data_IF_322206673954
#
_entry.id   IF_322206673954
#
_cell.length_a   1.000
_cell.length_b   1.000
_cell.length_c   1.000
_cell.angle_alpha   90.00
_cell.angle_beta   90.00
_cell.angle_gamma   90.00
#
_symmetry.space_group_name_H-M   'P 1'
#
loop_
_entity.id
_entity.type
_entity.pdbx_description
1 polymer ?
#
# COMPACT_ATOMS: atom_id res chain seq x y z
N UNK A 1 -23.80 20.46 -10.78
CA UNK A 1 -22.48 19.40 -11.63
C UNK A 1 -21.06 19.13 -10.16
N UNK A 2 -20.80 19.92 -9.57
CA UNK A 2 -19.77 19.41 -8.61
C UNK A 2 -20.41 18.44 -7.68
N UNK A 3 -21.15 18.38 -7.12
CA UNK A 3 -21.09 17.19 -6.63
C UNK A 3 -21.17 15.82 -7.16
N UNK A 4 -21.71 15.38 -8.48
CA UNK A 4 -21.52 14.68 -9.11
C UNK A 4 -19.90 14.18 -9.29
N UNK A 5 -19.50 15.05 -9.81
CA UNK A 5 -17.66 14.86 -10.20
C UNK A 5 -17.61 14.46 -8.81
N UNK A 6 -17.08 14.93 -7.49
CA UNK A 6 -16.64 14.42 -6.39
C UNK A 6 -17.26 13.32 -6.41
N UNK A 7 -18.31 12.79 -6.58
CA UNK A 7 -18.90 11.11 -6.21
C UNK A 7 -17.74 10.43 -6.98
N UNK A 8 -17.77 10.61 -8.06
CA UNK A 8 -17.06 9.97 -9.52
C UNK A 8 -15.59 10.06 -9.21
N UNK A 9 -14.83 10.94 -8.52
CA UNK A 9 -13.39 11.01 -8.47
C UNK A 9 -13.01 9.97 -7.05
N UNK A 10 -13.82 10.49 -5.99
CA UNK A 10 -13.88 9.74 -5.12
C UNK A 10 -13.82 7.91 -5.69
N UNK A 11 -14.74 7.59 -6.08
CA UNK A 11 -14.77 6.01 -6.58
C UNK A 11 -13.48 5.66 -7.19
N UNK A 12 -13.44 6.76 -8.20
CA UNK A 12 -12.08 6.36 -9.03
C UNK A 12 -10.84 6.15 -7.65
N UNK A 13 -10.33 7.20 -6.92
CA UNK A 13 -9.36 7.40 -5.93
C UNK A 13 -9.38 5.72 -5.30
N UNK A 14 -10.80 5.33 -4.55
CA UNK A 14 -10.98 3.82 -3.67
C UNK A 14 -10.97 2.93 -4.62
N UNK A 15 -11.24 2.76 -5.92
CA UNK A 15 -10.81 1.57 -6.85
C UNK A 15 -9.29 1.19 -6.99
N UNK A 16 -8.76 2.50 -7.23
CA UNK A 16 -7.30 2.39 -8.12
C UNK A 16 -6.51 1.74 -6.52
N UNK A 17 -6.90 2.44 -5.59
CA UNK A 17 -6.06 2.50 -4.40
C UNK A 17 -6.33 0.92 -4.23
N UNK A 18 -7.69 0.11 -3.97
CA UNK A 18 -7.81 -0.66 -4.12
C UNK A 18 -7.21 -1.77 -4.73
N UNK A 19 -7.06 -1.75 -5.76
CA UNK A 19 -6.58 -2.21 -7.10
C UNK A 19 -4.97 -2.70 -6.85
N UNK A 20 -4.34 -1.56 -6.56
CA UNK A 20 -3.06 -1.71 -5.90
C UNK A 20 -2.55 -2.40 -4.89
N UNK A 21 -3.58 -2.34 -3.93
CA UNK A 21 -3.10 -2.62 -2.23
C UNK A 21 -3.37 -4.70 -2.87
N UNK A 22 -4.63 -4.93 -3.91
CA UNK A 22 -4.88 -6.40 -3.96
C UNK A 22 -3.41 -6.49 -4.99
N UNK A 23 -3.11 -5.84 -5.65
CA UNK A 23 -2.15 -6.38 -6.20
C UNK A 23 -1.14 -6.73 -5.92
N UNK A 24 -0.46 -5.81 -4.96
CA UNK A 24 0.85 -5.75 -3.87
C UNK A 24 0.89 -6.72 -3.54
N UNK A 25 -0.51 -7.47 -2.46
CA UNK A 25 -0.72 -8.57 -2.08
C UNK A 25 -0.56 -9.79 -2.51
N UNK A 26 -1.28 -9.98 -3.62
CA UNK A 26 -1.34 -11.29 -4.45
C UNK A 26 0.07 -11.33 -5.42
N UNK A 27 0.57 -10.12 -5.73
CA UNK A 27 2.29 -10.24 -6.10
C UNK A 27 3.34 -10.85 -5.01
N UNK A 28 3.04 -10.53 -3.63
CA UNK A 28 3.89 -11.18 -2.70
C UNK A 28 3.10 -12.56 -2.32
N UNK A 29 2.12 -12.79 -2.13
CA UNK A 29 1.68 -13.95 -1.51
C UNK A 29 2.19 -15.34 -2.79
N UNK A 30 1.92 -14.91 -3.87
CA UNK A 30 2.50 -15.81 -4.79
C UNK A 30 2.83 -15.62 -6.48
N UNK A 31 2.83 -14.79 -7.00
CA UNK A 31 3.40 -14.37 -8.77
C UNK A 31 4.74 -14.38 -8.19
N UNK A 32 5.03 -13.35 -7.43
CA UNK A 32 6.64 -12.93 -7.15
C UNK A 32 7.81 -14.42 -7.09
N UNK A 33 8.63 -14.60 -7.20
CA UNK A 33 9.18 -16.00 -6.71
C UNK A 33 9.74 -15.76 -5.23
N UNK A 34 9.21 -16.70 -4.07
CA UNK A 34 9.62 -16.43 -2.95
C UNK A 34 11.02 -16.03 -2.30
N UNK A 35 11.42 -17.03 -3.55
CA UNK A 35 13.47 -16.34 -2.87
C UNK A 35 13.67 -14.77 -3.51
N UNK A 36 13.20 -14.40 -4.68
CA UNK A 36 13.51 -13.07 -4.78
C UNK A 36 12.87 -12.15 -3.25
N UNK A 37 11.21 -12.32 -2.93
CA UNK A 37 11.07 -11.85 -1.69
C UNK A 37 11.93 -12.03 -0.48
N UNK A 38 12.59 -13.06 -0.42
CA UNK A 38 13.26 -13.22 0.82
C UNK A 38 14.87 -12.41 0.68
N UNK A 39 15.12 -12.66 -0.71
CA UNK A 39 16.18 -11.83 -0.71
C UNK A 39 16.01 -10.04 -0.33
N UNK A 40 15.35 -9.83 -0.56
CA UNK A 40 14.53 -8.24 -0.57
C UNK A 40 14.70 -8.02 1.25
N UNK A 41 13.60 -9.21 1.97
CA UNK A 41 14.06 -8.84 3.52
C UNK A 41 15.21 -9.52 4.09
N UNK A 42 16.57 -9.75 3.59
CA UNK A 42 17.79 -10.28 3.94
C UNK A 42 18.56 -9.01 4.66
N UNK A 43 18.31 -8.10 4.41
CA UNK A 43 19.22 -6.92 5.01
C UNK A 43 18.82 -6.16 6.11
N UNK A 44 17.55 -6.56 6.75
CA UNK A 44 16.99 -6.87 7.69
C UNK A 44 17.44 -7.83 9.27
N UNK A 45 18.19 -8.37 8.36
CA UNK A 45 19.41 -9.07 9.65
C UNK A 45 18.56 -10.29 10.26
N UNK A 46 17.34 -10.79 10.32
CA UNK A 46 16.10 -11.35 10.72
C UNK A 46 16.24 -12.81 10.65
N UNK A 47 15.82 -13.79 11.33
CA UNK A 47 15.55 -15.20 11.04
C UNK A 47 14.78 -15.20 10.00
N UNK A 48 15.41 -16.62 9.26
CA UNK A 48 14.31 -17.34 7.76
C UNK A 48 13.13 -17.29 8.29
N UNK A 49 12.60 -17.64 9.59
CA UNK A 49 11.08 -17.76 9.90
C UNK A 49 10.84 -16.59 10.10
N UNK A 50 10.90 -15.23 10.85
CA UNK A 50 10.68 -14.48 10.75
C UNK A 50 10.30 -13.26 9.35
N UNK A 51 11.14 -13.95 8.23
CA UNK A 51 11.36 -13.62 6.84
C UNK A 51 10.37 -13.86 6.44
N UNK A 52 9.99 -15.13 6.57
CA UNK A 52 8.57 -15.60 5.62
C UNK A 52 7.43 -14.91 5.95
N UNK A 53 7.40 -14.64 7.74
CA UNK A 53 6.19 -14.17 8.20
C UNK A 53 5.97 -12.70 7.87
N UNK A 54 7.27 -12.11 7.22
CA UNK A 54 7.13 -10.65 7.23
C UNK A 54 7.12 -10.63 5.50
N UNK A 55 7.16 -11.50 4.91
CA UNK A 55 6.85 -11.28 3.54
C UNK A 55 4.79 -11.63 3.23
N UNK A 56 4.20 -12.36 3.94
CA UNK A 56 3.76 -12.71 3.92
C UNK A 56 2.83 -12.54 4.76
N UNK A 57 2.85 -11.82 5.54
CA UNK A 57 2.00 -10.49 6.46
C UNK A 57 2.11 -9.55 5.96
N UNK A 58 3.38 -9.11 5.37
CA UNK A 58 2.88 -7.42 4.00
C UNK A 58 2.23 -7.78 3.24
N UNK A 59 2.18 -9.40 2.55
CA UNK A 59 1.07 -9.09 1.23
C UNK A 59 -0.56 -9.56 1.92
N UNK A 60 -0.43 -10.34 2.80
CA UNK A 60 -1.90 -10.44 3.77
C UNK A 60 -2.30 -9.16 4.00
N UNK A 61 -1.41 -8.07 4.85
CA UNK A 61 -2.18 -6.50 4.83
C UNK A 61 -2.61 -5.81 3.92
N UNK A 62 -1.80 -6.03 2.73
CA UNK A 62 -1.83 -5.25 1.46
C UNK A 62 -3.34 -5.88 0.97
N UNK A 63 -3.15 -7.13 0.88
CA UNK A 63 -4.94 -7.65 0.42
C UNK A 63 -5.94 -7.12 1.33
N UNK A 64 -5.78 -7.50 2.84
CA UNK A 64 -6.32 -6.69 3.93
C UNK A 64 -6.92 -5.20 3.24
N UNK A 65 -6.38 -4.42 3.51
CA UNK A 65 -6.39 -3.02 3.39
C UNK A 65 -7.00 -2.87 1.78
N UNK A 66 -7.26 -3.11 0.75
CA UNK A 66 -7.76 -3.44 -0.22
C UNK A 66 -8.76 -4.20 -0.47
N UNK A 67 -9.77 -5.36 0.20
CA UNK A 67 -10.66 -5.90 0.20
C UNK A 67 -11.11 -4.78 1.41
N UNK A 68 -10.88 -4.43 2.30
CA UNK A 68 -11.70 -3.24 3.08
C UNK A 68 -11.67 -1.93 2.67
N UNK A 69 -11.37 -1.46 1.62
CA UNK A 69 -11.79 -0.32 0.69
C UNK A 69 -12.85 -0.91 -0.53
N UNK A 70 -13.07 -1.76 -1.08
CA UNK A 70 -13.98 -2.22 -1.33
C UNK A 70 -15.26 -2.15 -0.97
N UNK A 71 -14.95 -3.46 0.26
CA UNK A 71 -16.48 -2.92 0.99
C UNK A 71 -17.05 -1.97 1.66
N UNK A 72 -16.03 -0.90 1.68
CA UNK A 72 -16.17 0.51 1.90
C UNK A 72 -15.93 0.53 3.58
N UNK A 73 -15.78 -0.13 4.03
CA UNK A 73 -15.44 -0.40 5.36
C UNK A 73 -14.77 0.79 6.28
N UNK A 74 -15.38 1.42 7.28
CA UNK A 74 -14.88 3.00 7.92
C UNK A 74 -13.21 3.57 6.69
N UNK A 75 -13.90 3.79 5.65
CA UNK A 75 -12.71 4.49 4.93
C UNK A 75 -12.08 5.36 5.31
N UNK A 76 -12.36 6.39 6.12
CA UNK A 76 -10.71 7.04 6.51
C UNK A 76 -10.41 6.56 7.14
N UNK A 77 -10.63 5.57 8.34
CA UNK A 77 -9.52 4.59 9.04
C UNK A 77 -8.31 3.59 8.22
N UNK A 78 -9.42 2.95 7.48
CA UNK A 78 -8.49 2.36 6.69
C UNK A 78 -7.82 3.08 5.83
N UNK A 79 -7.84 4.54 5.30
CA UNK A 79 -6.65 5.44 4.78
C UNK A 79 -5.80 5.59 5.52
N UNK A 80 -6.13 5.87 6.80
CA UNK A 80 -4.94 5.95 7.67
C UNK A 80 -3.74 4.62 8.40
N UNK A 81 -4.46 3.46 7.71
CA UNK A 81 -3.64 2.30 8.26
C UNK A 81 -2.98 2.38 7.02
N UNK A 82 -3.01 2.59 5.64
CA UNK A 82 -2.53 2.37 4.57
C UNK A 82 -1.16 3.41 4.80
N UNK A 83 -1.94 4.90 4.68
CA UNK A 83 -0.42 5.99 5.05
C UNK A 83 0.29 5.28 6.22
N UNK A 84 0.13 5.05 6.80
CA UNK A 84 0.90 4.24 8.17
C UNK A 84 1.56 3.06 7.54
N UNK A 85 1.10 2.15 7.29
CA UNK A 85 1.79 0.93 6.38
C UNK A 85 2.90 1.32 5.67
N UNK A 86 2.91 2.34 4.81
CA UNK A 86 3.16 2.67 3.74
C UNK A 86 4.54 3.21 4.11
N UNK A 87 4.07 4.38 4.98
CA UNK A 87 5.43 4.75 6.03
C UNK A 87 6.36 3.74 6.91
N UNK A 88 5.82 2.88 6.98
CA UNK A 88 6.60 1.87 7.45
C UNK A 88 7.40 0.62 6.66
N UNK A 89 6.91 0.84 5.48
CA UNK A 89 7.78 -0.04 4.59
C UNK A 89 8.79 1.25 3.86
N UNK A 90 8.46 2.53 3.82
CA UNK A 90 9.18 3.54 3.55
C UNK A 90 10.44 3.66 4.44
N UNK A 91 9.96 3.79 5.47
CA UNK A 91 11.15 3.88 6.73
C UNK A 91 12.00 2.37 6.59
N UNK A 92 11.62 1.56 6.65
CA UNK A 92 12.23 0.05 6.27
C UNK A 92 13.48 0.28 5.31
N UNK A 93 12.79 0.60 3.53
CA UNK A 93 13.40 0.91 2.36
C UNK A 93 14.35 2.07 2.83
N UNK A 94 14.02 3.27 3.57
CA UNK A 94 15.40 3.95 3.21
C UNK A 94 16.04 3.81 4.59
N UNK A 95 16.31 2.80 5.46
CA UNK A 95 16.97 2.25 6.52
C UNK A 95 18.28 1.23 6.00
N UNK A 96 17.26 0.02 5.39
CA UNK A 96 18.16 -0.81 4.58
C UNK A 96 18.44 -1.35 3.47
N UNK A 97 17.94 -0.18 2.35
CA UNK A 97 17.78 -0.08 0.92
C UNK A 97 17.56 1.35 0.21
N UNK A 98 18.57 1.79 1.20
CA UNK A 98 18.30 3.63 0.56
C UNK A 98 18.38 4.13 -0.82
N UNK A 99 19.54 3.08 -1.27
CA UNK A 99 19.38 2.77 -3.30
C UNK A 99 17.91 2.92 -4.12
N UNK A 100 16.95 2.19 -3.36
CA UNK A 100 15.78 2.18 -3.87
C UNK A 100 15.09 3.26 -3.89
N UNK A 101 15.70 4.72 -3.65
CA UNK A 101 15.16 5.97 -4.05
C UNK A 101 15.28 6.15 -5.57
N UNK A 102 16.53 6.06 -5.99
CA UNK A 102 16.98 6.53 -7.10
C UNK A 102 16.58 5.45 -7.79
N UNK A 103 15.93 4.59 -8.17
CA UNK A 103 16.17 3.00 -9.11
C UNK A 103 14.90 3.92 -9.81
N UNK A 104 15.18 3.29 -11.01
CA UNK A 104 14.20 3.98 -12.42
C UNK A 104 12.77 4.06 -12.64
N UNK A 105 12.60 2.94 -12.00
CA UNK A 105 10.99 2.42 -11.64
C UNK A 105 10.19 2.92 -10.51
N UNK A 106 11.29 4.31 -9.80
CA UNK A 106 10.77 4.90 -8.88
C UNK A 106 9.45 4.08 -7.62
N UNK A 107 10.71 2.97 -7.17
CA UNK A 107 10.01 2.13 -6.55
C UNK A 107 9.52 2.65 -5.63
N UNK A 108 10.10 4.25 -4.86
CA UNK A 108 10.07 5.04 -3.36
C UNK A 108 9.23 6.01 -3.66
N UNK A 109 9.50 6.79 -4.99
CA UNK A 109 9.33 7.67 -5.36
C UNK A 109 7.80 7.93 -5.58
N UNK A 110 7.14 6.88 -6.43
CA UNK A 110 5.46 6.28 -6.46
C UNK A 110 4.56 6.31 -5.11
N UNK A 111 5.28 6.47 -4.03
CA UNK A 111 4.49 6.53 -2.70
C UNK A 111 3.64 7.79 -2.09
N UNK A 112 4.73 9.10 -2.85
CA UNK A 112 3.97 9.99 -2.58
C UNK A 112 2.88 10.38 -2.98
N UNK A 113 2.44 10.46 -4.10
CA UNK A 113 1.17 10.48 -5.06
C UNK A 113 0.49 9.39 -4.85
N UNK A 114 0.17 8.37 -4.38
CA UNK A 114 -0.38 7.74 -3.52
C UNK A 114 -0.59 7.94 -2.29
N UNK A 115 0.06 8.33 -1.28
CA UNK A 115 -0.47 9.27 0.02
C UNK A 115 -1.60 10.47 -0.97
N UNK A 116 -0.99 11.01 -1.39
CA UNK A 116 -1.94 12.47 -2.21
C UNK A 116 -2.96 11.90 -2.27
N UNK A 117 -3.28 10.68 -3.18
CA UNK A 117 -4.54 9.95 -3.41
C UNK A 117 -5.53 9.53 -2.43
N UNK A 118 -4.38 8.80 -1.27
CA UNK A 118 -5.34 8.48 0.07
C UNK A 118 -6.26 9.61 0.59
N UNK A 119 -5.20 10.61 1.06
CA UNK A 119 -5.74 11.98 1.77
C UNK A 119 -6.69 12.51 1.15
N UNK A 120 -7.04 12.63 -0.77
CA UNK A 120 -7.69 13.23 -0.89
C UNK A 120 -9.35 12.55 -1.08
N UNK A 121 -9.10 10.92 -1.30
CA UNK A 121 -10.19 9.91 -0.53
C UNK A 121 -10.52 9.93 0.50
N UNK A 122 -9.93 10.36 1.36
CA UNK A 122 -10.37 10.65 2.79
C UNK A 122 -10.91 11.78 3.23
N UNK A 123 -10.60 13.00 2.37
CA UNK A 123 -11.25 13.95 2.46
C UNK A 123 -12.46 13.95 1.86
N UNK A 124 -12.46 13.19 0.16
CA UNK A 124 -14.04 13.26 -0.17
C UNK A 124 -15.34 12.26 0.82
N UNK A 125 -14.54 11.58 1.40
CA UNK A 125 -15.45 10.65 2.37
C UNK A 125 -15.81 11.40 3.14
N UNK A 126 -15.26 12.03 3.88
CA UNK A 126 -15.77 13.05 4.85
C UNK A 126 -16.59 14.09 4.77
N UNK A 127 -16.70 14.62 3.96
CA UNK A 127 -17.71 15.71 2.95
C UNK A 127 -18.85 14.44 3.06
N UNK A 128 -19.33 13.50 3.23
CA UNK A 128 -20.34 12.88 2.60
C UNK A 128 -21.44 12.77 4.37
N UNK A 129 -20.83 12.39 5.07
CA UNK A 129 -21.12 12.40 6.33
C UNK A 129 -21.85 13.59 6.86
#
# INVERSE_FOLDING_TARGET
MQGLTDKTLNRLLRLTLAFLWIWTGIVSLGLFPIADSLALVAPLGVPDGMSRALILGGGGLDLLLGILLLARWRVPWVGAAQLALMAAYTALVTLFMPELWLHPLGAIAKNLPVAAATLAMMALEGKRG
#
